data_IF_597525131263
#
_entry.id   IF_597525131263
#
_cell.length_a   1.000
_cell.length_b   1.000
_cell.length_c   1.000
_cell.angle_alpha   90.00
_cell.angle_beta   90.00
_cell.angle_gamma   90.00
#
_symmetry.space_group_name_H-M   'P 1'
#
loop_
_entity.id
_entity.type
_entity.pdbx_description
1 polymer ?
#
# COMPACT_ATOMS: atom_id res chain seq x y z
N UNK A 1 2.04 4.01 -95.15
CA UNK A 1 1.48 3.43 -93.58
C UNK A 1 2.90 4.05 -93.04
N UNK A 2 2.25 4.45 -91.97
CA UNK A 2 2.81 5.61 -90.54
C UNK A 2 4.01 5.03 -90.24
N UNK A 3 5.44 6.32 -89.94
CA UNK A 3 6.18 6.24 -90.05
C UNK A 3 6.40 6.52 -88.13
N UNK A 4 7.40 5.81 -87.50
CA UNK A 4 8.43 5.32 -86.34
C UNK A 4 8.12 6.56 -85.30
N UNK A 5 8.11 5.88 -84.09
CA UNK A 5 8.90 6.31 -82.65
C UNK A 5 8.83 5.51 -81.30
N UNK A 6 9.82 4.92 -80.60
CA UNK A 6 10.09 4.52 -79.36
C UNK A 6 9.72 5.95 -78.53
N UNK A 7 8.72 5.42 -77.86
CA UNK A 7 7.86 6.55 -76.73
C UNK A 7 8.25 5.82 -74.93
N UNK A 8 8.79 6.70 -74.52
CA UNK A 8 8.89 6.67 -73.03
C UNK A 8 7.46 7.46 -72.81
N UNK A 9 6.60 7.52 -71.59
CA UNK A 9 5.98 8.04 -70.92
C UNK A 9 5.27 6.96 -69.97
N UNK A 10 5.82 7.31 -69.10
CA UNK A 10 5.50 7.47 -67.43
C UNK A 10 3.45 7.52 -67.05
N UNK A 11 3.24 6.83 -66.34
CA UNK A 11 2.35 6.77 -65.36
C UNK A 11 2.81 6.63 -63.83
N UNK A 12 2.17 7.97 -63.55
CA UNK A 12 2.15 9.06 -62.40
C UNK A 12 0.71 8.48 -61.73
N UNK A 13 1.07 7.36 -60.15
CA UNK A 13 -0.17 7.50 -59.69
C UNK A 13 0.44 7.26 -58.21
N UNK A 14 -0.13 8.55 -57.46
CA UNK A 14 -0.01 8.70 -55.97
C UNK A 14 -1.29 7.81 -55.28
N UNK A 15 -0.46 7.04 -54.37
CA UNK A 15 -1.86 6.65 -53.01
C UNK A 15 -0.99 7.44 -52.06
N UNK A 16 -1.91 7.96 -51.58
CA UNK A 16 -1.55 9.02 -50.46
C UNK A 16 -2.67 7.16 -49.19
N UNK A 17 -1.40 7.76 -47.60
CA UNK A 17 -2.20 7.23 -46.46
C UNK A 17 -2.51 5.31 -46.35
N UNK A 18 -1.80 5.02 -45.04
CA UNK A 18 -2.02 4.24 -44.42
C UNK A 18 -0.38 4.67 -43.41
N UNK A 19 -0.50 5.66 -42.48
CA UNK A 19 -1.55 5.40 -41.38
C UNK A 19 -1.74 4.16 -40.49
N UNK A 20 -0.22 5.04 -39.44
CA UNK A 20 -0.27 3.94 -37.86
C UNK A 20 0.63 2.62 -37.86
N UNK A 21 1.17 2.95 -37.45
CA UNK A 21 2.11 1.10 -36.80
C UNK A 21 2.76 1.47 -36.23
N UNK A 22 2.08 1.71 -34.78
CA UNK A 22 2.48 0.60 -33.72
C UNK A 22 4.09 1.42 -32.44
N UNK A 23 3.03 2.66 -32.01
CA UNK A 23 4.10 3.12 -30.43
C UNK A 23 3.45 2.06 -29.98
N UNK A 24 4.39 1.06 -29.12
CA UNK A 24 4.83 0.42 -28.05
C UNK A 24 5.17 1.44 -26.97
N UNK A 25 4.04 2.78 -26.97
CA UNK A 25 4.44 3.10 -25.27
C UNK A 25 4.51 2.09 -24.74
N UNK A 26 5.65 1.95 -23.78
CA UNK A 26 6.06 1.02 -22.34
C UNK A 26 4.42 1.84 -21.42
N UNK A 27 3.65 0.76 -21.36
CA UNK A 27 3.04 1.35 -19.83
C UNK A 27 3.57 2.05 -18.78
N UNK A 28 3.32 2.92 -18.04
CA UNK A 28 4.08 3.99 -17.23
C UNK A 28 3.94 2.75 -16.17
N UNK A 29 5.55 2.19 -15.54
CA UNK A 29 5.72 1.84 -14.75
C UNK A 29 5.84 2.00 -13.35
N UNK A 30 4.99 1.91 -12.31
CA UNK A 30 4.50 2.44 -11.11
C UNK A 30 6.27 2.36 -10.19
N UNK A 31 6.14 3.34 -9.92
CA UNK A 31 7.18 3.85 -8.59
C UNK A 31 7.08 2.61 -7.43
N UNK A 32 8.25 2.58 -6.76
CA UNK A 32 8.05 1.59 -5.41
C UNK A 32 6.83 1.88 -4.33
N UNK A 33 7.19 3.70 -4.74
CA UNK A 33 5.83 3.94 -3.96
C UNK A 33 4.66 3.75 -3.94
N UNK A 34 4.33 4.55 -5.06
CA UNK A 34 3.14 3.69 -5.71
C UNK A 34 2.44 2.60 -5.61
N UNK A 35 3.14 1.27 -5.60
CA UNK A 35 3.41 0.19 -5.19
C UNK A 35 2.90 -0.07 -4.25
N UNK A 36 3.88 0.15 -2.96
CA UNK A 36 3.26 0.24 -1.21
C UNK A 36 2.30 0.95 -1.23
N UNK A 37 2.14 2.18 -2.00
CA UNK A 37 0.58 2.29 -1.42
C UNK A 37 -0.37 1.40 -1.64
N UNK A 38 -0.25 1.10 -2.92
CA UNK A 38 -1.17 -0.10 -3.41
C UNK A 38 -1.27 -1.58 -2.73
N UNK A 39 -0.64 -1.60 -2.40
CA UNK A 39 -0.30 -2.57 -1.11
C UNK A 39 -0.94 -2.27 0.09
N UNK A 40 -0.69 -1.49 0.73
CA UNK A 40 -1.46 -0.71 2.31
C UNK A 40 -2.99 -0.61 1.51
N UNK A 41 -3.35 0.13 0.71
CA UNK A 41 -4.98 0.61 0.44
C UNK A 41 -5.67 0.04 -0.94
N UNK A 42 -5.15 -0.86 -1.62
CA UNK A 42 -5.60 -1.52 -2.61
C UNK A 42 -6.41 -0.32 -3.57
N UNK A 43 -7.42 0.06 -4.00
CA UNK A 43 -7.72 0.75 -5.14
C UNK A 43 -7.82 1.93 -4.82
N UNK A 44 -7.19 2.68 -3.69
CA UNK A 44 -7.28 3.66 -3.12
C UNK A 44 -7.56 3.57 -0.99
N UNK A 45 -8.40 2.88 -1.06
CA UNK A 45 -8.48 2.62 0.49
C UNK A 45 -8.92 0.81 0.83
N UNK A 46 -8.55 0.33 1.74
CA UNK A 46 -8.41 -1.00 2.29
C UNK A 46 -8.65 -0.74 3.84
N UNK A 47 -9.62 -2.15 3.77
CA UNK A 47 -9.51 -2.40 5.75
C UNK A 47 -9.20 -3.89 5.38
N UNK A 48 -7.97 -4.21 6.76
CA UNK A 48 -7.28 -5.16 7.06
C UNK A 48 -7.81 -5.45 8.87
N UNK A 49 -8.27 -6.72 8.98
CA UNK A 49 -8.83 -7.31 9.76
C UNK A 49 -8.24 -8.33 10.51
N UNK A 50 -8.58 -8.44 11.80
CA UNK A 50 -7.83 -9.89 12.37
C UNK A 50 -9.07 -11.16 12.36
N UNK A 51 -10.00 -10.94 11.59
CA UNK A 51 -11.27 -11.83 11.50
C UNK A 51 -10.53 -12.73 10.42
N UNK A 52 -11.50 -14.34 10.28
CA UNK A 52 -11.10 -14.54 9.39
C UNK A 52 -9.52 -15.12 8.95
N UNK A 53 -8.79 -15.44 9.90
CA UNK A 53 -7.80 -16.60 10.33
C UNK A 53 -6.53 -15.49 10.20
N UNK A 54 -6.18 -13.99 10.69
CA UNK A 54 -5.16 -13.95 11.32
C UNK A 54 -4.93 -14.17 12.98
N UNK A 55 -3.94 -13.14 12.93
CA UNK A 55 -3.38 -13.60 14.40
C UNK A 55 -2.45 -12.23 14.92
N UNK A 56 -2.61 -11.67 16.19
CA UNK A 56 -1.83 -11.04 16.91
C UNK A 56 -1.17 -12.02 17.79
N UNK A 57 0.46 -11.24 17.95
CA UNK A 57 1.19 -11.90 18.85
C UNK A 57 2.07 -10.49 19.71
N UNK A 58 2.03 -10.60 20.62
CA UNK A 58 2.35 -9.41 21.93
C UNK A 58 3.51 -10.40 23.03
N UNK A 59 4.96 -9.67 22.78
CA UNK A 59 6.38 -10.72 23.10
C UNK A 59 5.98 -11.75 23.11
N UNK A 60 5.99 -12.00 21.32
CA UNK A 60 5.47 -13.54 21.01
C UNK A 60 4.56 -14.66 21.67
N UNK A 61 3.62 -13.82 22.46
CA UNK A 61 2.76 -14.86 23.27
C UNK A 61 1.19 -14.27 21.98
N UNK A 62 0.72 -15.09 22.05
CA UNK A 62 -0.58 -15.16 21.05
C UNK A 62 -1.94 -14.49 21.93
N UNK A 63 -2.04 -13.42 20.99
CA UNK A 63 -3.35 -12.16 22.12
C UNK A 63 -4.63 -12.28 21.33
N UNK A 64 -4.38 -12.60 20.22
CA UNK A 64 -5.58 -12.74 19.22
C UNK A 64 -6.95 -12.60 19.75
N UNK A 65 -7.12 -13.06 20.94
CA UNK A 65 -8.40 -12.82 21.56
C UNK A 65 -8.80 -11.62 21.59
N UNK A 66 -7.99 -10.66 22.48
CA UNK A 66 -7.89 -9.59 23.00
C UNK A 66 -8.23 -8.46 21.38
N UNK A 67 -7.73 -8.73 20.29
CA UNK A 67 -7.99 -8.48 19.35
C UNK A 67 -8.79 -8.85 17.92
N UNK A 68 -9.77 -9.87 18.39
CA UNK A 68 -10.31 -10.46 17.58
C UNK A 68 -11.39 -9.86 16.68
N UNK A 69 -11.93 -8.86 16.89
CA UNK A 69 -12.98 -7.94 16.02
C UNK A 69 -11.87 -6.32 15.15
N UNK A 70 -10.56 -6.86 15.52
CA UNK A 70 -9.56 -5.42 15.62
C UNK A 70 -9.88 -5.23 13.84
N UNK A 71 -10.01 -3.28 13.24
CA UNK A 71 -9.51 -3.57 12.01
C UNK A 71 -8.68 -2.06 11.97
N UNK A 72 -8.22 -2.30 10.67
CA UNK A 72 -7.27 -0.93 10.27
C UNK A 72 -7.45 -0.86 8.88
N UNK A 73 -8.19 0.24 8.60
CA UNK A 73 -8.44 0.86 6.84
C UNK A 73 -7.60 2.08 6.91
N UNK A 74 -6.90 1.53 5.97
CA UNK A 74 -6.26 2.28 4.96
C UNK A 74 -6.55 3.04 4.07
N UNK A 75 -6.23 4.61 3.84
CA UNK A 75 -7.22 5.24 2.57
C UNK A 75 -5.63 6.17 2.18
N UNK A 76 -5.58 6.11 0.69
CA UNK A 76 -4.71 6.87 0.02
C UNK A 76 -5.06 7.74 -1.24
N UNK A 77 -5.26 9.18 -1.00
CA UNK A 77 -5.69 9.83 -1.74
C UNK A 77 -5.23 11.02 -2.11
N UNK A 78 -4.07 10.74 -3.38
CA UNK A 78 -3.00 11.53 -3.82
C UNK A 78 -1.64 12.26 -3.04
N UNK A 79 -2.10 13.28 -2.13
CA UNK A 79 -0.68 13.30 -1.13
C UNK A 79 -1.43 12.95 0.34
N UNK A 80 -2.58 12.66 0.38
CA UNK A 80 -3.74 12.45 1.75
C UNK A 80 -3.59 11.14 2.09
N UNK A 81 -2.78 10.80 3.07
CA UNK A 81 -2.40 9.22 3.88
C UNK A 81 -3.24 9.04 5.26
N UNK A 82 -4.20 8.52 5.46
CA UNK A 82 -4.84 8.79 6.48
C UNK A 82 -5.60 6.95 6.92
N UNK A 83 -5.71 6.80 8.03
CA UNK A 83 -5.86 5.37 8.77
C UNK A 83 -7.16 5.47 10.18
N UNK A 84 -7.97 4.89 9.64
CA UNK A 84 -8.62 4.54 11.01
C UNK A 84 -8.63 2.92 11.50
N UNK A 85 -8.89 2.79 12.58
CA UNK A 85 -8.91 1.76 13.66
C UNK A 85 -10.05 1.36 14.50
N UNK A 86 -10.57 0.50 14.82
CA UNK A 86 -11.39 -0.91 15.54
C UNK A 86 -11.01 -1.50 16.40
N UNK A 87 -11.81 -1.32 17.43
CA UNK A 87 -11.41 -2.41 18.29
C UNK A 87 -9.63 -2.35 18.90
N UNK A 88 -8.97 -1.60 18.70
CA UNK A 88 -7.77 -1.66 18.85
C UNK A 88 -7.53 -0.98 20.37
N UNK A 89 -7.90 -1.51 21.50
CA UNK A 89 -7.65 -1.95 22.32
C UNK A 89 -6.03 -0.91 23.46
N UNK A 90 -6.73 0.87 22.82
CA UNK A 90 -5.84 1.60 23.24
C UNK A 90 -4.73 1.69 22.47
N UNK A 91 -4.42 0.56 21.75
CA UNK A 91 -2.84 0.62 21.28
C UNK A 91 -2.64 1.33 19.99
N UNK A 92 -3.46 1.64 19.32
CA UNK A 92 -3.72 2.83 18.10
C UNK A 92 -4.69 3.87 18.55
N UNK A 93 -4.71 4.94 17.62
CA UNK A 93 -5.46 6.00 17.91
C UNK A 93 -7.12 5.27 16.90
N UNK A 94 -8.37 6.09 17.50
CA UNK A 94 -9.36 5.76 16.45
C UNK A 94 -9.23 6.07 14.97
N UNK A 95 -8.13 7.37 14.50
CA UNK A 95 -7.98 7.70 13.07
C UNK A 95 -6.90 8.67 13.23
N UNK A 96 -6.16 8.93 12.01
CA UNK A 96 -5.11 9.69 11.71
C UNK A 96 -4.53 9.79 10.85
N UNK A 97 -3.43 10.30 10.15
CA UNK A 97 -2.86 10.03 9.09
C UNK A 97 -1.27 9.06 9.24
N UNK A 98 -1.10 8.88 8.29
CA UNK A 98 -0.09 8.16 8.11
C UNK A 98 0.75 8.32 6.39
N UNK A 99 2.49 8.13 7.14
CA UNK A 99 3.58 8.17 6.02
C UNK A 99 4.66 7.38 6.12
N UNK A 100 5.57 7.13 4.79
CA UNK A 100 6.09 5.93 4.83
C UNK A 100 7.44 6.56 5.78
N UNK A 101 8.59 5.85 6.58
CA UNK A 101 9.64 5.95 6.96
C UNK A 101 10.99 6.30 6.17
N UNK A 102 10.65 8.40 5.76
CA UNK A 102 11.76 8.46 5.06
C UNK A 102 11.41 8.19 3.97
N UNK A 103 12.73 6.95 3.15
CA UNK A 103 12.16 6.80 1.94
C UNK A 103 12.09 5.34 1.72
N UNK A 104 12.07 4.33 2.70
CA UNK A 104 11.96 3.15 3.00
C UNK A 104 10.31 2.69 2.79
N UNK A 105 9.67 2.10 1.65
CA UNK A 105 8.64 1.74 1.56
C UNK A 105 8.03 0.55 2.32
N UNK A 106 8.57 0.03 2.86
CA UNK A 106 8.38 -0.99 3.94
C UNK A 106 8.52 -0.80 5.13
N UNK A 107 8.42 0.71 5.53
CA UNK A 107 7.87 0.98 7.08
C UNK A 107 6.96 2.29 6.70
N UNK A 108 6.05 2.10 7.73
CA UNK A 108 5.14 3.39 7.92
C UNK A 108 5.26 3.78 9.60
N UNK A 109 4.51 4.96 9.77
CA UNK A 109 4.52 5.38 10.95
C UNK A 109 3.21 6.35 11.02
N UNK A 110 2.53 6.08 12.29
CA UNK A 110 0.84 6.56 11.94
C UNK A 110 1.66 8.18 13.05
N UNK A 111 0.85 9.01 12.62
CA UNK A 111 -0.05 9.84 13.62
C UNK A 111 -0.85 9.58 15.00
N UNK A 112 -0.37 10.40 16.13
CA UNK A 112 -1.38 9.98 17.14
C UNK A 112 -0.98 10.06 18.62
N UNK A 113 -1.84 9.76 19.62
CA UNK A 113 -1.16 9.99 20.86
C UNK A 113 -1.06 8.63 21.68
N UNK A 114 -1.41 7.73 20.92
CA UNK A 114 -1.13 6.43 21.50
C UNK A 114 -0.23 5.51 21.20
N UNK A 115 0.21 4.53 22.40
CA UNK A 115 1.50 3.89 21.62
C UNK A 115 1.76 3.71 20.81
N UNK A 116 1.06 2.99 19.78
CA UNK A 116 1.77 2.20 18.47
C UNK A 116 2.09 3.86 17.76
N UNK A 117 1.39 4.79 17.83
CA UNK A 117 1.95 6.20 17.09
C UNK A 117 3.36 7.00 16.99
N UNK A 118 4.51 7.28 16.54
CA UNK A 118 5.25 7.71 15.66
C UNK A 118 6.32 6.33 16.20
N UNK A 119 5.62 4.85 15.99
CA UNK A 119 6.71 4.36 16.27
C UNK A 119 6.98 3.79 15.05
N UNK A 120 7.81 3.49 14.22
CA UNK A 120 8.00 2.76 13.28
C UNK A 120 7.79 1.63 13.08
N UNK A 121 6.77 1.13 11.93
CA UNK A 121 6.00 -0.37 11.71
C UNK A 121 6.48 -0.83 10.51
N UNK A 122 6.96 -1.71 10.24
CA UNK A 122 7.72 -2.66 9.09
C UNK A 122 6.66 -3.16 8.69
N UNK A 123 6.00 -3.33 7.38
CA UNK A 123 4.89 -4.07 6.40
C UNK A 123 5.42 -4.62 5.63
N UNK A 124 4.41 -5.78 5.58
CA UNK A 124 4.11 -6.68 4.33
C UNK A 124 3.24 -6.82 3.63
N UNK A 125 3.08 -7.67 2.43
CA UNK A 125 1.78 -8.11 2.17
C UNK A 125 2.13 -9.13 1.43
N UNK A 126 1.48 -10.29 1.45
CA UNK A 126 1.20 -11.80 0.33
C UNK A 126 -0.06 -11.88 0.11
N UNK A 127 -0.67 -11.15 -1.09
CA UNK A 127 -1.91 -12.05 -1.28
C UNK A 127 -2.99 -11.29 -0.52
N UNK A 128 -3.49 -11.58 0.16
CA UNK A 128 -4.93 -11.10 0.61
C UNK A 128 -4.47 -10.75 2.48
N UNK A 129 -3.34 -11.03 2.92
CA UNK A 129 -2.68 -10.99 4.28
C UNK A 129 -1.27 -9.61 4.30
N UNK A 130 -1.69 -8.76 5.46
CA UNK A 130 -0.91 -7.85 5.41
C UNK A 130 -0.35 -8.10 7.01
N UNK A 131 0.83 -7.92 6.97
CA UNK A 131 1.44 -8.05 8.68
C UNK A 131 2.33 -6.68 8.62
N UNK A 132 2.37 -6.46 10.17
CA UNK A 132 2.67 -5.33 10.43
C UNK A 132 3.44 -5.97 11.51
N UNK A 133 5.04 -5.44 12.17
CA UNK A 133 5.58 -5.55 13.10
C UNK A 133 6.03 -4.04 13.68
N UNK A 134 6.36 -4.15 14.66
CA UNK A 134 6.65 -3.03 15.30
C UNK A 134 6.67 -3.20 17.39
N UNK A 135 7.43 -2.39 17.62
CA UNK A 135 7.75 -2.12 18.85
C UNK A 135 6.88 -1.26 19.72
N UNK A 136 6.52 -1.39 20.69
CA UNK A 136 6.03 -0.05 21.85
C UNK A 136 6.97 0.37 23.10
N UNK A 137 7.98 1.14 23.18
CA UNK A 137 8.80 1.37 23.87
C UNK A 137 8.15 1.80 25.42
N UNK A 138 9.04 1.07 26.59
CA UNK A 138 8.33 0.97 27.56
C UNK A 138 8.36 2.68 28.25
N UNK A 139 7.09 3.08 28.92
CA UNK A 139 7.32 4.37 29.31
C UNK A 139 7.81 4.75 30.10
N UNK A 140 8.75 5.79 30.28
CA UNK A 140 9.62 6.33 31.51
C UNK A 140 8.96 7.21 32.44
N UNK A 141 7.68 6.91 32.62
CA UNK A 141 6.40 7.21 33.46
C UNK A 141 5.56 5.74 33.72
N UNK A 142 6.27 5.18 34.81
CA UNK A 142 4.75 3.83 35.10
C UNK A 142 3.78 3.73 35.80
N UNK A 143 2.63 3.52 34.87
CA UNK A 143 1.38 4.02 34.82
C UNK A 143 0.74 2.32 34.12
N UNK A 144 -0.21 1.71 34.98
CA UNK A 144 -0.41 0.39 34.63
C UNK A 144 -0.68 0.09 33.56
N UNK A 145 -1.43 0.67 32.53
CA UNK A 145 -2.56 0.20 31.57
C UNK A 145 -1.43 0.57 30.40
N UNK A 146 -0.94 1.41 30.28
CA UNK A 146 0.39 1.94 29.58
C UNK A 146 1.62 0.58 29.44
N UNK A 147 1.58 0.56 30.83
CA UNK A 147 3.08 -0.39 31.08
C UNK A 147 2.67 -1.84 29.87
N UNK A 148 1.36 -1.89 30.14
CA UNK A 148 1.02 -3.60 29.67
C UNK A 148 1.21 -3.79 28.04
N UNK A 149 1.03 -2.15 27.90
CA UNK A 149 0.81 -2.72 25.84
C UNK A 149 2.32 -2.36 25.68
N UNK A 150 3.44 -2.08 26.51
CA UNK A 150 4.48 -1.91 26.01
C UNK A 150 5.02 -3.54 25.34
N UNK A 151 5.91 -3.29 24.38
CA UNK A 151 6.83 -4.70 23.80
C UNK A 151 6.86 -4.36 22.09
N UNK A 152 7.10 -5.75 21.74
CA UNK A 152 6.97 -6.43 20.26
C UNK A 152 5.74 -6.92 20.21
N UNK A 153 4.87 -5.92 18.79
CA UNK A 153 3.51 -6.93 18.34
C UNK A 153 4.16 -7.53 16.62
N UNK A 154 3.30 -8.35 16.64
CA UNK A 154 3.21 -8.67 15.29
C UNK A 154 1.66 -8.60 15.43
N UNK A 155 1.15 -8.13 13.98
CA UNK A 155 0.02 -8.47 13.66
C UNK A 155 -0.19 -9.13 12.05
N UNK A 156 -0.77 -10.21 11.75
CA UNK A 156 -0.99 -11.11 11.04
C UNK A 156 -2.61 -10.53 10.57
N UNK A 157 -2.75 -10.08 9.18
CA UNK A 157 -4.23 -9.17 9.19
C UNK A 157 -4.79 -10.15 7.63
N UNK A 158 -5.73 -10.08 7.80
CA UNK A 158 -6.58 -10.47 6.29
C UNK A 158 -7.22 -9.16 6.11
N UNK A 159 -7.22 -9.21 4.45
CA UNK A 159 -8.15 -8.61 3.86
C UNK A 159 -9.54 -8.76 4.00
N UNK A 160 -10.15 -7.81 4.12
CA UNK A 160 -11.89 -7.14 4.18
C UNK A 160 -12.28 -8.17 3.04
#
# INVERSE_FOLDING_TARGET
MKKQVFQLSFILTFFLLLGCGGGDDPEPQKSAEEIAIEELTGDGSQTWVVAGGGMVTHNGQTVTSDYADFEMTFTASGSNQSYLTLNNHLLFDDSGSWDFSGSNYDQIVLSGAQPAAGQIISFSTIGSNLRLEFNVPQPSIAGGRIMALAGDYVFDLKKK
#
